data_IF_838663524759
#
_entry.id   IF_838663524759
#
_cell.length_a   1.000
_cell.length_b   1.000
_cell.length_c   1.000
_cell.angle_alpha   90.00
_cell.angle_beta   90.00
_cell.angle_gamma   90.00
#
_symmetry.space_group_name_H-M   'P 1'
#
loop_
_entity.id
_entity.type
_entity.pdbx_description
1 polymer ?
#
# COMPACT_ATOMS: atom_id res chain seq x y z
N UNK A 1 -13.29 -9.65 24.96
CA UNK A 1 -14.32 -9.91 24.15
C UNK A 1 -14.40 -8.53 23.39
N UNK A 2 -14.92 -8.38 22.42
CA UNK A 2 -15.06 -6.91 21.95
C UNK A 2 -16.86 -6.81 22.56
N UNK A 3 -16.92 -5.88 23.20
CA UNK A 3 -18.56 -5.57 23.82
C UNK A 3 -19.59 -5.42 23.10
N UNK A 4 -19.58 -4.79 21.40
CA UNK A 4 -20.44 -4.40 20.81
C UNK A 4 -20.81 -5.86 20.53
N UNK A 5 -20.35 -6.84 20.39
CA UNK A 5 -20.36 -8.32 19.81
C UNK A 5 -21.14 -8.80 20.87
N UNK A 6 -20.83 -8.96 22.11
CA UNK A 6 -21.42 -8.96 23.33
C UNK A 6 -22.88 -8.95 23.36
N UNK A 7 -23.05 -7.48 23.62
CA UNK A 7 -24.28 -6.83 23.23
C UNK A 7 -25.13 -7.34 22.12
N UNK A 8 -24.98 -7.24 20.93
CA UNK A 8 -25.78 -7.99 19.63
C UNK A 8 -26.19 -9.46 20.08
N UNK A 9 -24.99 -10.37 20.51
CA UNK A 9 -25.19 -11.97 20.89
C UNK A 9 -26.51 -11.88 21.90
N UNK A 10 -26.35 -11.14 23.29
CA UNK A 10 -27.75 -10.89 24.14
C UNK A 10 -29.06 -10.50 23.56
N UNK A 11 -29.24 -9.53 22.34
CA UNK A 11 -30.28 -8.75 22.04
C UNK A 11 -30.94 -9.87 21.12
N UNK A 12 -29.96 -10.76 20.28
CA UNK A 12 -30.56 -11.69 19.64
C UNK A 12 -30.99 -12.79 19.96
N UNK A 13 -30.30 -13.13 21.38
CA UNK A 13 -30.99 -14.54 22.65
C UNK A 13 -29.70 -15.57 21.86
N UNK A 14 -28.53 -15.33 21.14
CA UNK A 14 -27.64 -16.41 20.40
C UNK A 14 -26.21 -16.22 20.93
N UNK A 15 -25.62 -16.92 22.27
CA UNK A 15 -24.73 -16.89 22.94
C UNK A 15 -23.68 -17.18 22.09
N UNK A 16 -22.31 -16.32 21.63
CA UNK A 16 -21.33 -17.29 21.38
C UNK A 16 -21.33 -17.25 19.47
N UNK A 17 -22.66 -16.13 18.83
CA UNK A 17 -22.81 -16.68 17.53
C UNK A 17 -21.85 -15.99 16.63
N UNK A 18 -21.12 -15.20 16.86
CA UNK A 18 -19.78 -14.41 16.26
C UNK A 18 -18.40 -15.63 15.94
N UNK A 19 -18.55 -16.39 17.24
CA UNK A 19 -17.64 -17.77 17.80
C UNK A 19 -18.37 -18.71 16.67
N UNK A 20 -19.78 -18.85 16.66
CA UNK A 20 -19.87 -20.19 15.66
C UNK A 20 -20.18 -19.82 14.36
N UNK A 21 -20.05 -18.82 13.88
CA UNK A 21 -20.21 -18.38 12.43
C UNK A 21 -18.14 -18.45 11.77
N UNK A 22 -17.21 -18.11 12.78
CA UNK A 22 -15.89 -17.49 12.75
C UNK A 22 -15.51 -18.99 12.46
N UNK A 23 -15.81 -20.29 13.78
CA UNK A 23 -15.26 -21.53 14.03
C UNK A 23 -15.24 -22.81 13.45
N UNK A 24 -17.20 -22.92 13.14
CA UNK A 24 -17.96 -24.09 13.02
C UNK A 24 -18.89 -24.06 11.80
N UNK A 25 -18.65 -23.46 10.81
CA UNK A 25 -19.23 -22.57 9.37
C UNK A 25 -18.00 -22.94 8.75
N UNK A 26 -18.10 -23.56 7.52
CA UNK A 26 -16.95 -23.97 7.09
C UNK A 26 -16.96 -22.32 6.12
N UNK A 27 -16.13 -21.80 4.93
CA UNK A 27 -15.88 -20.37 4.90
C UNK A 27 -17.01 -20.19 3.63
N UNK A 28 -17.15 -21.66 3.09
CA UNK A 28 -18.61 -21.60 1.41
C UNK A 28 -19.62 -21.31 2.23
N UNK A 29 -19.90 -22.31 3.14
CA UNK A 29 -21.25 -22.47 4.53
C UNK A 29 -21.77 -20.65 4.85
N UNK A 30 -20.44 -20.16 5.64
CA UNK A 30 -20.57 -18.67 5.96
C UNK A 30 -20.99 -17.99 4.49
N UNK A 31 -20.17 -17.68 3.20
CA UNK A 31 -20.32 -16.77 2.52
C UNK A 31 -22.16 -17.58 2.22
N UNK A 32 -22.51 -18.42 1.97
CA UNK A 32 -24.29 -19.16 1.54
C UNK A 32 -25.09 -18.35 2.83
N UNK A 33 -24.84 -18.40 3.69
CA UNK A 33 -25.75 -18.02 4.50
C UNK A 33 -25.85 -16.63 4.71
N UNK A 34 -24.05 -15.56 4.51
CA UNK A 34 -24.25 -14.32 4.24
C UNK A 34 -24.78 -13.56 3.24
N UNK A 35 -25.04 -14.25 1.79
CA UNK A 35 -25.47 -13.97 0.93
C UNK A 35 -27.01 -14.32 0.99
N UNK A 36 -27.48 -14.95 1.43
CA UNK A 36 -28.87 -15.10 1.97
C UNK A 36 -29.44 -13.88 2.75
N UNK A 37 -28.72 -13.77 3.56
CA UNK A 37 -29.05 -12.29 4.59
C UNK A 37 -28.96 -11.26 3.85
N UNK A 38 -28.01 -10.86 3.31
CA UNK A 38 -28.25 -10.05 2.69
C UNK A 38 -28.76 -9.75 1.63
N UNK A 39 -29.47 -10.35 1.04
CA UNK A 39 -30.37 -11.12 -0.09
C UNK A 39 -31.47 -10.33 0.67
N UNK A 40 -32.59 -11.28 2.02
CA UNK A 40 -33.65 -10.84 2.98
C UNK A 40 -33.58 -9.12 3.49
N UNK A 41 -32.43 -8.15 3.67
CA UNK A 41 -32.13 -7.44 3.67
C UNK A 41 -32.49 -6.18 2.54
N UNK A 42 -32.03 -6.65 1.35
CA UNK A 42 -31.60 -6.07 0.55
C UNK A 42 -33.24 -5.54 -0.58
N UNK A 43 -33.99 -6.68 -0.58
CA UNK A 43 -35.58 -7.16 -0.66
C UNK A 43 -36.32 -6.21 0.40
N UNK A 44 -35.98 -5.60 1.03
CA UNK A 44 -36.72 -4.83 2.03
C UNK A 44 -36.44 -3.25 1.69
N UNK A 45 -35.51 -3.36 0.39
CA UNK A 45 -34.33 -1.37 0.52
C UNK A 45 -35.87 -0.56 -0.15
N UNK A 46 -35.92 0.55 0.25
CA UNK A 46 -36.73 1.37 -0.91
C UNK A 46 -35.56 2.06 -2.12
N UNK A 47 -35.97 2.51 -3.15
CA UNK A 47 -35.12 3.36 -3.95
C UNK A 47 -34.45 4.54 -3.06
N UNK A 48 -35.20 5.01 -2.22
CA UNK A 48 -35.11 6.58 -1.76
C UNK A 48 -34.39 6.35 -0.25
N UNK A 49 -33.85 4.75 0.35
CA UNK A 49 -33.40 4.86 1.42
C UNK A 49 -31.68 4.52 0.55
N UNK A 50 -31.89 4.06 -0.67
CA UNK A 50 -30.34 3.61 -1.42
C UNK A 50 -29.62 4.68 -1.55
N UNK A 51 -30.68 6.29 -1.76
CA UNK A 51 -30.06 7.20 -2.16
C UNK A 51 -29.79 8.38 -1.13
N UNK A 52 -30.29 7.92 0.42
CA UNK A 52 -30.03 8.25 1.95
C UNK A 52 -28.45 7.81 1.92
N UNK A 53 -28.11 6.62 2.10
CA UNK A 53 -27.24 6.20 1.89
C UNK A 53 -25.88 6.47 1.37
N UNK A 54 -26.55 6.63 -0.01
CA UNK A 54 -25.52 6.89 -0.61
C UNK A 54 -24.49 8.66 -0.39
N UNK A 55 -25.58 9.50 0.16
CA UNK A 55 -25.45 10.55 0.86
C UNK A 55 -24.83 10.71 1.66
N UNK A 56 -25.01 9.49 2.72
CA UNK A 56 -24.16 9.30 4.09
C UNK A 56 -22.90 9.01 4.35
N UNK A 57 -22.82 7.64 3.69
CA UNK A 57 -22.06 6.56 3.31
C UNK A 57 -20.45 6.91 2.43
N UNK A 58 -19.70 7.69 3.47
CA UNK A 58 -18.00 8.15 3.15
C UNK A 58 -17.80 6.99 2.05
N UNK A 59 -18.01 6.01 2.34
CA UNK A 59 -17.40 4.93 1.31
C UNK A 59 -17.66 4.82 -0.52
N UNK A 60 -18.63 5.35 -0.58
CA UNK A 60 -19.53 5.38 -1.90
C UNK A 60 -19.43 6.85 -2.87
N UNK A 61 -18.64 8.24 -1.98
CA UNK A 61 -18.99 9.11 -2.85
C UNK A 61 -18.06 9.32 -3.63
N UNK A 62 -17.75 10.12 -5.19
CA UNK A 62 -16.63 10.29 -6.03
C UNK A 62 -15.89 11.25 -5.50
N UNK A 63 -14.58 10.43 -5.49
CA UNK A 63 -12.92 11.74 -5.17
C UNK A 63 -13.83 13.02 -5.67
N UNK A 64 -13.28 13.88 -4.76
CA UNK A 64 -13.30 15.51 -5.74
C UNK A 64 -12.31 15.96 -6.71
N UNK A 65 -11.44 14.71 -6.35
CA UNK A 65 -10.10 14.81 -7.75
C UNK A 65 -10.96 15.17 -9.10
N UNK A 66 -10.68 15.94 -9.83
CA UNK A 66 -10.21 16.35 -11.33
C UNK A 66 -10.25 15.16 -12.70
N UNK A 67 -10.53 14.19 -12.46
CA UNK A 67 -10.10 13.03 -13.33
C UNK A 67 -9.66 13.51 -14.47
N UNK A 68 -9.35 14.78 -15.54
CA UNK A 68 -8.12 15.00 -16.19
C UNK A 68 -6.80 15.32 -16.20
N UNK A 69 -6.84 16.31 -14.62
CA UNK A 69 -5.87 16.03 -13.54
C UNK A 69 -5.62 14.94 -12.51
N UNK A 70 -6.16 13.99 -12.60
CA UNK A 70 -5.43 12.53 -12.32
C UNK A 70 -5.02 11.83 -13.39
N UNK A 71 -5.85 11.85 -14.98
CA UNK A 71 -5.23 11.47 -15.89
C UNK A 71 -3.89 11.96 -16.15
N UNK A 72 -3.67 12.93 -16.14
CA UNK A 72 -2.33 13.78 -16.47
C UNK A 72 -0.99 13.08 -15.43
N UNK A 73 -1.44 13.04 -14.01
CA UNK A 73 -0.61 12.14 -13.85
C UNK A 73 -0.34 11.01 -13.43
N UNK A 74 -1.11 10.02 -14.10
CA UNK A 74 -1.02 8.53 -14.01
C UNK A 74 -0.04 8.48 -15.73
N UNK A 75 -0.13 9.32 -16.47
CA UNK A 75 0.81 9.02 -18.10
C UNK A 75 1.71 9.83 -17.60
N UNK A 76 2.07 10.69 -16.77
CA UNK A 76 3.70 10.94 -16.58
C UNK A 76 4.42 9.81 -15.37
N UNK A 77 3.41 9.23 -14.45
CA UNK A 77 3.85 8.72 -13.60
C UNK A 77 4.57 7.10 -14.48
N UNK A 78 3.81 6.90 -15.62
CA UNK A 78 3.99 5.64 -16.17
C UNK A 78 5.10 5.88 -17.38
N UNK A 79 5.44 7.15 -18.32
CA UNK A 79 6.15 7.71 -18.82
C UNK A 79 7.65 7.74 -18.13
N UNK A 80 7.62 7.81 -17.05
CA UNK A 80 8.83 7.82 -16.06
C UNK A 80 9.33 6.34 -15.56
N UNK A 81 8.02 5.53 -15.49
CA UNK A 81 8.96 4.23 -14.66
C UNK A 81 9.96 2.99 -15.71
N UNK A 82 10.77 2.75 -14.90
CA UNK A 82 11.82 2.02 -15.30
C UNK A 82 11.57 0.99 -16.27
N UNK A 83 12.02 0.24 -17.43
CA UNK A 83 11.62 -0.50 -18.72
C UNK A 83 11.61 -1.69 -17.78
N UNK A 84 12.22 -1.89 -16.91
CA UNK A 84 12.28 -3.11 -15.93
C UNK A 84 10.58 -3.28 -15.25
N UNK A 85 9.84 -2.55 -15.08
CA UNK A 85 8.97 -2.66 -14.18
C UNK A 85 7.70 -3.14 -15.02
N UNK A 86 6.89 -3.96 -14.82
CA UNK A 86 6.20 -4.15 -15.48
C UNK A 86 4.52 -3.68 -14.60
N UNK A 87 4.31 -3.15 -15.57
CA UNK A 87 2.34 -2.62 -14.82
C UNK A 87 1.51 -3.21 -14.98
N UNK A 88 0.97 -3.59 -14.32
CA UNK A 88 -0.45 -4.79 -13.45
C UNK A 88 -1.60 -3.42 -13.42
N UNK A 89 -2.76 -3.92 -13.74
CA UNK A 89 -4.17 -3.88 -13.38
C UNK A 89 -4.82 -4.59 -12.71
N UNK A 90 -4.66 -4.19 -11.10
CA UNK A 90 -5.14 -5.03 -10.18
C UNK A 90 -6.81 -5.16 -9.92
N UNK A 91 -7.19 -6.57 -9.80
CA UNK A 91 -8.09 -6.71 -9.26
C UNK A 91 -9.06 -5.48 -7.60
N UNK A 92 -9.93 -5.54 -8.02
CA UNK A 92 -10.27 -4.57 -7.04
C UNK A 92 -10.46 -5.03 -5.51
N UNK A 93 -10.21 -6.22 -5.32
CA UNK A 93 -10.67 -6.91 -4.11
C UNK A 93 -9.38 -8.23 -4.07
N UNK A 94 -8.83 -8.43 -2.94
CA UNK A 94 -7.71 -9.30 -2.96
C UNK A 94 -8.23 -10.36 -2.10
N UNK A 95 -7.32 -11.56 -1.22
CA UNK A 95 -8.32 -12.38 -0.79
C UNK A 95 -7.77 -12.65 1.10
N UNK A 96 -9.10 -13.04 1.69
CA UNK A 96 -9.35 -12.27 2.98
C UNK A 96 -8.05 -12.45 3.80
N UNK A 97 -7.44 -11.93 4.03
CA UNK A 97 -6.34 -11.45 5.30
C UNK A 97 -5.06 -11.65 4.75
N UNK A 98 -5.14 -10.75 3.50
CA UNK A 98 -4.02 -10.45 2.75
C UNK A 98 -3.19 -9.16 3.46
N UNK A 99 -3.81 -8.43 4.23
CA UNK A 99 -3.66 -6.87 4.72
C UNK A 99 -3.26 -7.57 6.10
N UNK A 100 -4.06 -8.48 6.91
CA UNK A 100 -3.88 -8.61 8.57
C UNK A 100 -2.80 -10.02 8.40
N UNK A 101 -2.23 -10.65 7.62
CA UNK A 101 -1.74 -12.29 7.60
C UNK A 101 -0.17 -11.39 7.77
N UNK A 102 0.28 -11.02 7.16
CA UNK A 102 2.02 -10.30 7.01
C UNK A 102 2.36 -9.08 7.53
N UNK A 103 1.28 -8.01 7.33
CA UNK A 103 1.42 -6.53 7.73
C UNK A 103 1.30 -6.23 9.17
N UNK A 104 0.90 -7.16 10.16
CA UNK A 104 0.92 -6.81 11.54
C UNK A 104 -0.30 -6.29 11.40
N UNK A 105 -1.24 -5.67 10.98
CA UNK A 105 -2.31 -4.80 10.85
C UNK A 105 -3.65 -5.81 11.12
N UNK A 106 -4.70 -4.79 11.84
CA UNK A 106 -5.80 -5.70 12.00
C UNK A 106 -6.57 -5.32 10.63
N UNK A 107 -7.63 -6.81 11.00
CA UNK A 107 -8.74 -6.99 9.37
C UNK A 107 -9.54 -5.77 9.39
N UNK A 108 -10.04 -5.23 10.02
CA UNK A 108 -11.31 -4.29 10.24
C UNK A 108 -10.27 -2.70 9.61
N UNK A 109 -9.10 -2.91 9.18
CA UNK A 109 -8.66 -1.82 7.74
C UNK A 109 -9.15 -1.87 7.00
N UNK A 110 -9.27 -3.18 6.19
CA UNK A 110 -9.43 -3.69 5.21
C UNK A 110 -11.47 -3.72 4.57
N UNK A 111 -11.99 -3.48 3.56
CA UNK A 111 -13.22 -3.50 4.03
C UNK A 111 -13.90 -5.51 3.58
N UNK A 112 -13.66 -6.69 4.10
CA UNK A 112 -14.11 -7.31 4.29
C UNK A 112 -15.51 -7.89 3.74
N UNK A 113 -15.69 -8.47 2.40
CA UNK A 113 -16.85 -9.19 1.75
C UNK A 113 -17.52 -10.21 1.93
N UNK A 114 -18.56 -10.67 1.70
CA UNK A 114 -19.24 -12.24 2.10
C UNK A 114 -18.94 -12.83 1.19
N UNK A 115 -18.06 -12.87 0.13
CA UNK A 115 -17.68 -13.61 -0.83
C UNK A 115 -16.12 -14.35 -0.08
N UNK A 116 -15.67 -14.03 0.85
CA UNK A 116 -14.40 -14.66 1.32
C UNK A 116 -13.01 -14.03 0.70
N UNK A 117 -13.40 -12.83 0.40
CA UNK A 117 -12.43 -11.97 -0.27
C UNK A 117 -12.32 -10.42 0.97
N UNK A 118 -11.34 -9.26 0.88
CA UNK A 118 -11.07 -8.03 1.31
C UNK A 118 -10.89 -6.90 0.04
N UNK A 119 -11.83 -5.78 0.00
CA UNK A 119 -11.25 -4.59 -0.87
C UNK A 119 -10.11 -4.43 -0.76
N UNK A 120 -9.09 -4.11 -1.50
CA UNK A 120 -7.69 -3.85 -1.49
C UNK A 120 -7.82 -2.13 -0.76
N UNK A 121 -6.94 -2.26 0.22
CA UNK A 121 -6.94 -1.61 1.45
C UNK A 121 -5.15 -0.84 1.02
N UNK A 122 -4.59 -1.63 0.94
CA UNK A 122 -3.05 -1.50 0.01
C UNK A 122 -2.68 -2.38 -1.20
N UNK A 123 -2.29 -1.51 -1.98
CA UNK A 123 -2.38 -2.45 -3.90
C UNK A 123 -0.73 -2.92 -3.27
N UNK A 124 0.89 -2.31 -2.64
CA UNK A 124 2.00 -3.10 -2.09
C UNK A 124 1.24 -4.33 -1.73
N UNK A 125 0.27 -4.86 -0.78
CA UNK A 125 0.59 -5.94 -0.16
C UNK A 125 -0.61 -7.46 -1.44
N UNK A 126 -0.94 -6.46 -2.36
CA UNK A 126 -1.51 -7.79 -3.28
C UNK A 126 -0.63 -7.44 -4.36
N UNK A 127 0.16 -6.58 -4.87
CA UNK A 127 1.85 -6.36 -5.63
C UNK A 127 2.77 -7.61 -4.90
N UNK A 128 2.92 -7.50 -3.65
CA UNK A 128 3.43 -8.43 -3.25
C UNK A 128 2.95 -9.99 -3.32
N UNK A 129 1.89 -10.07 -3.26
CA UNK A 129 1.38 -11.91 -3.53
C UNK A 129 1.86 -12.25 -5.36
N UNK A 130 1.52 -11.20 -5.43
CA UNK A 130 2.18 -11.19 -7.48
C UNK A 130 3.44 -11.60 -7.37
N UNK A 131 4.32 -10.77 -7.10
CA UNK A 131 5.85 -11.28 -7.00
C UNK A 131 5.94 -12.31 -6.49
N UNK A 132 5.45 -12.92 -4.97
CA UNK A 132 5.70 -14.03 -4.72
C UNK A 132 5.17 -15.64 -5.80
N UNK A 133 3.64 -15.06 -6.48
CA UNK A 133 3.86 -16.11 -7.13
C UNK A 133 4.92 -16.37 -8.36
N UNK A 134 5.14 -15.32 -9.15
CA UNK A 134 6.46 -15.23 -9.86
C UNK A 134 7.70 -15.47 -9.60
N UNK A 135 8.41 -15.41 -8.18
CA UNK A 135 9.08 -15.50 -7.90
C UNK A 135 9.47 -17.02 -7.61
N UNK A 136 8.01 -17.48 -7.15
CA UNK A 136 8.20 -19.08 -6.99
C UNK A 136 7.91 -19.90 -8.35
N UNK A 137 7.48 -19.41 -9.52
CA UNK A 137 7.66 -19.63 -10.75
C UNK A 137 9.26 -19.78 -11.23
N UNK A 138 9.59 -18.70 -10.86
CA UNK A 138 11.30 -18.84 -11.12
C UNK A 138 12.09 -20.04 -10.76
N UNK A 139 11.63 -19.57 -9.28
CA UNK A 139 12.79 -20.76 -8.69
C UNK A 139 12.24 -22.07 -8.36
N UNK A 140 10.99 -22.71 -9.48
CA UNK A 140 10.91 -24.06 -9.74
C UNK A 140 11.67 -24.18 -10.54
N UNK A 141 11.89 -23.56 -11.63
CA UNK A 141 13.16 -23.34 -13.22
C UNK A 141 14.33 -23.78 -12.45
N UNK A 142 14.63 -22.52 -11.67
CA UNK A 142 16.13 -22.82 -11.11
C UNK A 142 15.75 -22.54 -9.83
N UNK A 143 15.80 -23.12 -8.48
CA UNK A 143 16.04 -22.95 -7.07
C UNK A 143 17.01 -21.93 -6.42
N UNK A 144 18.26 -21.47 -7.49
CA UNK A 144 19.28 -20.38 -7.38
C UNK A 144 18.97 -19.23 -7.91
N UNK A 145 17.74 -18.92 -8.69
CA UNK A 145 17.33 -18.06 -9.68
C UNK A 145 17.35 -16.20 -8.33
N UNK A 146 18.23 -15.50 -9.21
CA UNK A 146 18.05 -14.27 -8.32
C UNK A 146 17.84 -13.34 -8.99
N UNK A 147 17.00 -14.03 -9.94
CA UNK A 147 16.05 -12.88 -11.21
C UNK A 147 15.07 -11.50 -10.27
N UNK A 148 15.50 -10.92 -10.52
CA UNK A 148 14.13 -10.23 -9.67
C UNK A 148 12.77 -9.75 -10.06
N UNK A 149 12.00 -9.56 -9.74
CA UNK A 149 10.64 -9.21 -10.10
C UNK A 149 10.46 -7.46 -9.59
N UNK A 150 9.84 -7.06 -10.60
CA UNK A 150 9.85 -5.60 -10.68
C UNK A 150 8.47 -5.31 -11.07
N UNK A 151 7.17 -4.52 -10.09
CA UNK A 151 5.84 -4.64 -10.67
C UNK A 151 5.36 -3.18 -9.92
N UNK A 152 4.61 -2.78 -10.84
CA UNK A 152 4.17 -1.24 -10.66
C UNK A 152 2.63 -1.10 -11.26
N UNK A 153 1.70 -0.54 -10.51
CA UNK A 153 0.29 -0.38 -10.45
C UNK A 153 -0.26 0.96 -10.18
N UNK A 154 -1.30 1.48 -10.33
CA UNK A 154 -1.97 2.42 -10.20
C UNK A 154 -3.31 1.86 -9.62
N UNK A 155 -3.68 2.07 -8.52
CA UNK A 155 -5.13 1.44 -8.05
C UNK A 155 -6.12 2.21 -7.12
N UNK A 156 -7.06 2.28 -6.84
CA UNK A 156 -8.21 2.93 -6.37
C UNK A 156 -8.42 2.08 -4.66
N UNK A 157 -7.82 2.56 -3.59
CA UNK A 157 -7.43 1.72 -2.52
C UNK A 157 -8.93 2.40 -1.71
N UNK A 158 -9.15 1.56 -1.03
CA UNK A 158 -10.56 1.67 0.61
C UNK A 158 -10.22 0.85 1.69
N UNK A 159 -9.88 2.17 2.46
CA UNK A 159 -9.57 1.80 4.18
C UNK A 159 -10.97 2.10 4.64
N UNK A 160 -11.28 0.91 5.38
CA UNK A 160 -12.21 1.15 6.53
C UNK A 160 -12.19 1.40 7.93
N UNK A 161 -10.57 2.33 8.32
CA UNK A 161 -10.32 2.95 9.37
C UNK A 161 -10.83 4.93 8.96
N UNK A 162 -11.47 4.88 10.12
CA UNK A 162 -11.77 6.47 10.28
C UNK A 162 -10.78 7.27 11.19
N UNK A 163 -9.85 8.12 10.12
CA UNK A 163 -9.20 9.42 10.76
C UNK A 163 -9.83 10.63 10.73
N UNK A 164 -9.44 11.33 11.59
CA UNK A 164 -10.23 12.60 11.71
C UNK A 164 -9.32 14.11 10.55
N UNK A 165 -10.25 14.17 9.82
CA UNK A 165 -9.33 15.45 8.60
C UNK A 165 -9.61 15.52 7.77
N UNK A 166 -10.00 16.65 6.61
CA UNK A 166 -10.39 16.59 4.99
C UNK A 166 -9.97 15.95 4.46
N UNK A 167 -8.48 15.69 4.42
CA UNK A 167 -7.21 15.21 3.78
C UNK A 167 -7.33 13.94 4.00
N UNK A 168 -8.31 13.08 4.91
CA UNK A 168 -7.83 11.41 5.24
C UNK A 168 -9.71 10.82 4.84
N UNK A 169 -9.39 10.42 3.10
CA UNK A 169 -10.26 9.69 2.45
C UNK A 169 -10.73 8.04 2.49
N UNK A 170 -11.38 7.99 2.34
CA UNK A 170 -12.66 6.44 3.04
C UNK A 170 -11.61 5.47 1.30
N UNK A 171 -11.67 6.37 0.33
CA UNK A 171 -11.18 5.66 -0.53
C UNK A 171 -10.01 6.65 -1.42
N UNK A 172 -9.08 6.25 -2.32
CA UNK A 172 -8.24 7.33 -2.96
C UNK A 172 -7.33 6.34 -3.58
N UNK A 173 -6.52 6.85 -4.90
CA UNK A 173 -5.88 6.18 -5.65
C UNK A 173 -4.44 6.19 -5.22
N UNK A 174 -3.75 5.75 -5.72
CA UNK A 174 -1.80 5.48 -5.54
C UNK A 174 -1.26 4.56 -6.26
N UNK A 175 0.21 5.45 -6.57
CA UNK A 175 0.81 4.37 -7.52
C UNK A 175 1.59 3.89 -6.75
N UNK A 176 1.91 2.45 -6.67
CA UNK A 176 2.50 1.84 -5.74
C UNK A 176 4.06 1.30 -6.79
N UNK A 177 5.18 0.64 -6.15
CA UNK A 177 6.04 -0.50 -6.98
C UNK A 177 6.72 -1.84 -5.98
N UNK A 178 6.52 -2.38 -6.25
CA UNK A 178 7.06 -3.73 -5.37
C UNK A 178 8.11 -4.07 -6.24
N UNK A 179 9.32 -4.52 -5.57
CA UNK A 179 10.73 -5.39 -6.50
C UNK A 179 10.62 -6.58 -5.51
N UNK A 180 11.18 -7.75 -5.58
CA UNK A 180 10.72 -8.88 -4.75
C UNK A 180 12.26 -9.59 -6.14
N UNK A 181 13.09 -10.17 -4.96
CA UNK A 181 15.07 -10.85 -5.08
C UNK A 181 15.24 -11.78 -3.79
N UNK A 182 16.69 -11.67 -4.26
CA UNK A 182 17.09 -13.00 -3.23
C UNK A 182 17.82 -11.36 -2.85
N UNK A 183 18.13 -12.07 -1.56
CA UNK A 183 19.42 -11.01 -0.82
C UNK A 183 20.80 -11.59 -1.81
N UNK A 184 21.81 -10.80 -2.04
CA UNK A 184 22.69 -10.75 -2.66
C UNK A 184 24.38 -10.62 -1.94
N UNK A 185 23.91 -10.79 -0.48
CA UNK A 185 24.78 -10.07 0.58
C UNK A 185 24.88 -8.74 0.65
N UNK A 186 25.35 -8.59 2.07
CA UNK A 186 25.44 -6.52 2.04
C UNK A 186 24.82 -5.83 1.82
N UNK A 187 22.86 -6.53 2.10
CA UNK A 187 21.76 -5.48 1.38
C UNK A 187 22.33 -4.82 0.09
N UNK A 188 22.52 -5.36 -0.95
CA UNK A 188 22.71 -5.37 -2.18
C UNK A 188 21.55 -4.94 -3.11
N UNK A 189 20.87 -6.17 -2.87
CA UNK A 189 19.47 -5.81 -3.50
C UNK A 189 18.64 -4.75 -2.50
N UNK A 190 18.46 -4.56 -1.56
CA UNK A 190 17.51 -3.82 -0.90
C UNK A 190 18.19 -2.48 -1.25
N UNK A 191 19.35 -2.04 -1.20
CA UNK A 191 19.88 -0.43 -1.36
C UNK A 191 19.60 0.04 -2.84
N UNK A 192 20.05 -0.92 -3.79
CA UNK A 192 19.99 -0.88 -5.35
C UNK A 192 18.48 -0.51 -5.39
N UNK A 193 17.54 -1.57 -5.14
CA UNK A 193 16.10 -1.05 -5.44
C UNK A 193 15.10 0.02 -4.59
N UNK A 194 16.06 0.06 -3.35
CA UNK A 194 15.36 1.53 -2.83
C UNK A 194 15.30 2.78 -3.56
N UNK A 195 16.78 2.64 -3.97
CA UNK A 195 17.68 3.65 -5.04
C UNK A 195 17.09 3.46 -6.52
N UNK A 196 16.37 2.61 -6.66
CA UNK A 196 15.42 2.36 -8.20
C UNK A 196 14.61 3.03 -7.67
N UNK A 197 13.60 2.50 -6.52
CA UNK A 197 12.24 3.18 -6.25
C UNK A 197 12.52 4.87 -6.05
N UNK A 198 12.73 5.21 -5.39
CA UNK A 198 13.36 6.65 -4.93
C UNK A 198 13.60 7.37 -6.14
N UNK A 199 14.56 6.86 -7.62
CA UNK A 199 14.44 7.48 -8.55
C UNK A 199 13.59 7.93 -9.02
N UNK A 200 12.65 7.13 -9.43
CA UNK A 200 11.71 6.80 -10.19
C UNK A 200 10.56 8.34 -9.56
N UNK A 201 10.31 7.62 -8.43
CA UNK A 201 9.11 9.06 -7.96
C UNK A 201 10.45 10.23 -8.00
N UNK A 202 11.43 10.50 -7.94
CA UNK A 202 11.73 12.05 -7.94
C UNK A 202 11.78 12.31 -9.25
N UNK A 203 11.83 11.72 -9.85
CA UNK A 203 11.41 11.94 -11.78
C UNK A 203 10.07 11.62 -11.79
N UNK A 204 9.05 11.23 -11.64
CA UNK A 204 7.71 11.65 -11.83
C UNK A 204 7.19 12.73 -11.10
N UNK A 205 7.32 12.97 -9.90
CA UNK A 205 7.41 14.35 -9.31
C UNK A 205 7.93 15.60 -10.02
N UNK A 206 9.37 15.13 -10.18
CA UNK A 206 9.75 16.54 -10.78
C UNK A 206 8.78 16.80 -12.58
N UNK A 207 8.57 15.78 -13.09
CA UNK A 207 7.62 15.74 -13.97
C UNK A 207 6.38 16.62 -14.02
N UNK A 208 5.81 16.18 -12.99
CA UNK A 208 4.49 16.95 -12.21
C UNK A 208 4.42 18.00 -11.63
N UNK A 209 5.72 18.39 -10.91
CA UNK A 209 4.94 19.57 -9.95
C UNK A 209 6.08 20.88 -10.72
N UNK A 210 6.96 19.85 -11.53
CA UNK A 210 8.38 20.91 -12.49
C UNK A 210 9.19 21.35 -11.07
N UNK A 211 10.77 22.22 -11.97
CA UNK A 211 11.69 21.84 -11.02
C UNK A 211 11.88 22.91 -9.75
N UNK A 212 11.00 24.09 -9.69
CA UNK A 212 10.67 24.86 -8.58
C UNK A 212 10.38 24.41 -7.27
N UNK A 213 9.27 23.23 -7.28
CA UNK A 213 9.04 22.64 -5.93
C UNK A 213 9.97 22.16 -5.17
N UNK A 214 10.72 22.49 -3.80
CA UNK A 214 11.49 21.68 -3.03
C UNK A 214 10.92 20.15 -2.67
N UNK A 215 11.86 19.51 -2.60
CA UNK A 215 11.61 17.79 -2.96
C UNK A 215 12.81 17.39 -1.17
N UNK A 216 12.25 16.83 -0.77
CA UNK A 216 13.23 15.91 0.45
C UNK A 216 12.86 14.61 0.48
N UNK A 217 14.15 13.69 0.23
CA UNK A 217 14.48 12.20 0.62
C UNK A 217 14.83 12.10 2.17
N UNK A 218 14.01 11.71 2.55
CA UNK A 218 14.69 10.78 3.93
C UNK A 218 14.68 9.87 4.13
N UNK A 219 15.53 9.37 4.21
CA UNK A 219 15.95 7.68 4.50
C UNK A 219 16.33 7.15 6.08
N UNK A 220 15.93 6.09 6.79
CA UNK A 220 16.21 5.43 8.28
C UNK A 220 16.44 4.32 7.89
N UNK A 221 17.24 3.76 8.39
CA UNK A 221 17.67 2.55 9.03
C UNK A 221 17.04 1.90 10.24
N UNK A 222 16.32 0.82 10.63
CA UNK A 222 16.20 0.73 11.63
C UNK A 222 16.83 -0.64 12.07
N UNK A 223 17.79 -1.32 11.59
CA UNK A 223 18.83 -1.67 12.11
C UNK A 223 19.67 -0.78 13.53
N UNK A 224 20.40 -2.06 14.15
CA UNK A 224 21.20 -1.35 15.16
C UNK A 224 22.38 -2.47 15.51
N UNK A 225 23.37 -1.21 14.91
CA UNK A 225 23.91 0.04 14.64
C UNK A 225 23.41 0.37 13.42
N UNK A 226 22.97 1.32 13.03
CA UNK A 226 22.30 1.74 12.11
C UNK A 226 23.37 2.34 11.26
N UNK A 227 23.35 2.24 9.66
CA UNK A 227 24.28 1.89 8.92
C UNK A 227 24.78 2.69 8.00
N UNK A 228 24.27 4.21 8.32
CA UNK A 228 24.37 5.23 8.12
C UNK A 228 25.97 5.72 6.94
N UNK A 229 26.48 5.22 7.06
CA UNK A 229 27.83 5.70 5.98
C UNK A 229 27.69 4.80 4.76
N UNK A 230 26.90 3.53 5.02
CA UNK A 230 26.49 2.61 3.86
C UNK A 230 25.23 3.34 2.97
N UNK A 231 24.41 3.69 3.45
CA UNK A 231 22.92 4.82 3.18
C UNK A 231 23.62 5.93 2.15
N UNK A 232 25.09 6.75 2.84
CA UNK A 232 25.48 7.98 2.21
C UNK A 232 26.30 7.31 1.34
N UNK A 233 27.05 6.10 1.29
CA UNK A 233 27.94 6.27 0.39
C UNK A 233 27.06 5.37 -0.82
N UNK A 234 26.08 5.09 -0.80
CA UNK A 234 25.45 3.61 -2.00
C UNK A 234 24.11 4.42 -2.32
N UNK A 235 24.00 5.43 -1.71
CA UNK A 235 22.60 5.91 -2.14
C UNK A 235 22.63 7.63 -2.08
N UNK A 236 22.71 8.18 -1.27
CA UNK A 236 22.50 9.99 -1.08
C UNK A 236 23.32 10.39 -1.86
N UNK A 237 24.72 9.67 -1.54
CA UNK A 237 25.32 10.78 -2.89
C UNK A 237 24.90 10.74 -4.13
N UNK A 238 24.82 9.84 -5.00
CA UNK A 238 24.18 9.39 -6.04
C UNK A 238 22.94 10.79 -6.18
N UNK A 239 21.97 10.28 -5.27
CA UNK A 239 21.08 11.05 -5.63
C UNK A 239 21.25 12.67 -5.23
N UNK A 240 21.70 13.28 -4.60
CA UNK A 240 22.54 14.52 -4.77
C UNK A 240 23.09 14.93 -5.90
N UNK A 241 23.77 14.00 -6.56
CA UNK A 241 24.28 14.45 -7.75
C UNK A 241 23.17 14.44 -9.17
N UNK A 242 22.72 13.82 -8.87
CA UNK A 242 21.11 13.58 -9.68
C UNK A 242 20.65 14.40 -9.74
N UNK A 243 19.97 14.59 -9.11
CA UNK A 243 18.63 15.29 -9.09
C UNK A 243 18.77 17.14 -7.96
N UNK A 244 18.62 17.91 -8.87
CA UNK A 244 18.80 19.80 -8.50
C UNK A 244 17.61 19.75 -7.37
N UNK A 245 17.94 20.96 -6.85
CA UNK A 245 16.69 21.24 -5.23
C UNK A 245 15.55 19.81 -4.65
N UNK A 246 16.90 18.79 -4.58
CA UNK A 246 16.35 17.79 -4.34
C UNK A 246 17.51 17.73 -2.89
N UNK A 247 16.88 17.63 -1.46
CA UNK A 247 17.35 17.57 -0.10
C UNK A 247 17.37 16.27 -0.08
N UNK A 248 18.88 15.70 0.58
CA UNK A 248 18.71 13.92 1.07
C UNK A 248 18.99 13.90 2.44
N UNK A 249 18.78 13.37 3.28
CA UNK A 249 19.28 13.16 4.33
C UNK A 249 18.72 11.92 5.13
N UNK A 250 19.63 11.68 6.30
CA UNK A 250 18.98 10.36 6.77
C UNK A 250 18.19 10.64 8.33
N UNK A 251 17.25 10.24 8.28
CA UNK A 251 16.63 10.24 9.07
C UNK A 251 16.61 9.14 10.75
N UNK A 252 17.86 9.88 11.55
CA UNK A 252 17.48 8.87 12.22
C UNK A 252 16.60 8.49 13.50
N UNK A 253 15.86 9.63 13.81
CA UNK A 253 15.06 9.86 15.01
C UNK A 253 13.49 8.95 14.53
N UNK A 254 13.32 8.62 12.96
CA UNK A 254 11.99 8.08 12.65
C UNK A 254 11.89 7.21 13.61
N UNK A 255 10.63 7.21 14.04
CA UNK A 255 9.83 5.94 14.95
C UNK A 255 9.04 5.33 14.05
N UNK A 256 8.19 6.21 13.12
CA UNK A 256 6.93 5.41 11.88
C UNK A 256 7.22 4.66 11.62
N UNK A 257 6.79 3.50 11.33
CA UNK A 257 7.55 2.16 10.76
C UNK A 257 7.82 1.41 11.22
N UNK A 258 8.80 1.68 12.35
CA UNK A 258 9.64 0.57 13.35
C UNK A 258 8.54 -0.58 13.59
N UNK A 259 9.00 -1.43 13.03
CA UNK A 259 7.80 -2.88 13.40
C UNK A 259 7.05 -3.25 12.31
N UNK A 260 7.22 -2.55 11.37
CA UNK A 260 6.73 -2.80 10.11
C UNK A 260 7.75 -2.85 8.94
N UNK A 261 8.65 -1.77 8.80
CA UNK A 261 9.50 -2.39 7.91
C UNK A 261 11.10 -2.84 8.84
N UNK A 262 11.42 -3.53 7.59
CA UNK A 262 12.54 -4.79 8.32
C UNK A 262 13.84 -3.69 8.92
N UNK A 263 14.48 -3.11 7.65
CA UNK A 263 15.03 -2.55 7.53
C UNK A 263 15.15 -0.82 6.71
N UNK A 264 15.76 -0.73 6.10
CA UNK A 264 15.82 0.20 5.22
C UNK A 264 14.39 0.89 4.95
N UNK A 265 13.86 2.15 5.42
CA UNK A 265 13.06 2.64 4.38
C UNK A 265 13.05 4.06 4.03
N UNK A 266 12.58 4.46 3.58
CA UNK A 266 12.41 5.81 2.70
C UNK A 266 10.91 7.19 3.07
N UNK A 267 10.90 8.00 2.80
CA UNK A 267 9.81 8.97 2.49
C UNK A 267 10.42 10.23 1.66
N UNK A 268 9.39 10.58 0.65
CA UNK A 268 9.63 11.63 -0.28
C UNK A 268 8.79 12.51 0.35
N UNK A 269 8.97 13.96 0.37
CA UNK A 269 7.91 14.93 0.81
C UNK A 269 8.25 15.92 -0.43
N UNK A 270 7.38 16.57 -0.27
CA UNK A 270 7.29 18.22 -1.24
C UNK A 270 6.60 19.59 -0.15
N UNK A 271 7.28 20.48 -0.46
CA UNK A 271 7.08 21.64 -0.09
C UNK A 271 5.57 22.17 -1.03
N UNK A 272 4.32 22.47 -0.15
CA UNK A 272 3.34 23.13 -0.86
C UNK A 272 3.66 24.54 -1.00
N UNK A 273 2.69 25.32 -2.00
CA UNK A 273 2.40 26.52 -1.61
C UNK A 273 1.87 27.53 -0.25
N UNK A 274 1.48 26.88 0.22
CA UNK A 274 1.17 26.84 1.36
C UNK A 274 2.15 27.18 2.62
N UNK A 275 3.41 26.36 2.25
CA UNK A 275 4.85 26.04 3.74
C UNK A 275 4.28 24.90 4.30
N UNK A 276 3.65 24.31 4.01
CA UNK A 276 3.64 22.90 4.39
C UNK A 276 4.08 21.86 4.02
N UNK A 277 4.79 21.15 4.48
CA UNK A 277 5.95 20.27 3.91
C UNK A 277 4.71 18.67 4.15
N UNK A 278 4.27 18.22 2.78
CA UNK A 278 3.58 16.77 2.80
C UNK A 278 4.66 15.86 2.35
N UNK A 279 4.48 14.72 3.36
CA UNK A 279 4.65 13.35 2.47
C UNK A 279 3.96 13.03 1.34
N UNK A 280 4.26 12.44 0.43
CA UNK A 280 4.16 12.02 -0.89
C UNK A 280 4.16 10.78 -0.95
N UNK A 281 5.45 10.10 -0.49
CA UNK A 281 5.36 9.05 -0.80
C UNK A 281 6.27 8.14 0.54
N UNK A 282 6.28 6.68 0.60
CA UNK A 282 6.58 6.22 1.87
C UNK A 282 6.83 4.81 1.17
N UNK A 283 8.49 4.21 1.83
CA UNK A 283 8.53 2.74 1.03
C UNK A 283 9.69 2.43 1.84
N UNK A 284 10.24 0.95 1.81
CA UNK A 284 11.36 0.46 2.06
C UNK A 284 10.83 -1.28 2.06
N UNK A 285 11.66 -1.76 3.10
CA UNK A 285 12.02 -3.18 2.90
C UNK A 285 10.97 -3.80 4.33
N UNK A 286 10.84 -4.93 3.24
CA UNK A 286 9.65 -5.68 4.33
C UNK A 286 9.85 -7.14 3.92
N UNK A 287 9.22 -8.09 5.11
CA UNK A 287 9.63 -9.72 4.80
C UNK A 287 8.85 -10.33 4.36
N UNK A 288 7.28 -9.73 3.40
CA UNK A 288 6.44 -10.80 2.96
C UNK A 288 6.41 -11.77 2.10
N UNK A 289 7.48 -11.26 1.32
CA UNK A 289 7.54 -12.47 0.08
C UNK A 289 8.93 -13.99 0.67
N UNK A 290 9.17 -13.13 2.29
CA UNK A 290 10.27 -14.45 3.05
C UNK A 290 9.01 -15.47 3.74
N UNK A 291 8.15 -14.25 4.00
CA UNK A 291 6.86 -15.58 4.36
C UNK A 291 6.12 -16.18 4.01
N UNK A 292 5.72 -15.46 2.53
CA UNK A 292 5.03 -16.53 1.20
C UNK A 292 5.46 -17.53 0.93
N UNK A 293 7.11 -17.43 0.82
CA UNK A 293 7.93 -18.23 -0.01
C UNK A 293 8.37 -19.50 1.17
N UNK A 294 8.57 -19.20 2.58
CA UNK A 294 9.21 -19.96 3.25
C UNK A 294 10.39 -19.85 3.21
N UNK A 295 11.24 -18.92 2.87
CA UNK A 295 12.68 -18.37 2.66
C UNK A 295 13.38 -17.26 3.12
N UNK A 296 13.93 -17.13 3.70
CA UNK A 296 14.79 -16.40 4.48
C UNK A 296 15.57 -15.58 3.60
N UNK A 297 15.92 -16.01 2.39
CA UNK A 297 16.60 -15.21 1.43
C UNK A 297 15.93 -14.61 0.22
N UNK A 298 14.16 -14.76 0.29
CA UNK A 298 13.70 -13.53 -0.45
C UNK A 298 14.07 -12.07 0.07
N UNK A 299 13.81 -11.04 -0.63
CA UNK A 299 13.76 -9.88 -0.27
C UNK A 299 12.53 -8.91 -1.36
N UNK A 300 11.96 -8.47 -0.48
CA UNK A 300 11.00 -7.30 -1.21
C UNK A 300 11.32 -6.01 -0.55
N UNK A 301 11.48 -5.17 -1.48
CA UNK A 301 10.88 -3.71 -1.47
C UNK A 301 9.85 -3.07 -1.94
N UNK A 302 9.03 -2.23 -1.77
CA UNK A 302 7.78 -1.90 -1.43
C UNK A 302 7.47 -0.55 -1.22
N UNK A 303 6.59 0.13 -2.34
CA UNK A 303 6.37 2.00 -1.86
C UNK A 303 5.63 1.98 -2.54
N UNK A 304 5.00 3.26 -2.16
CA UNK A 304 3.39 3.73 -2.94
C UNK A 304 3.63 5.76 -2.88
N UNK A 305 2.57 5.97 -3.61
CA UNK A 305 2.60 7.78 -3.42
C UNK A 305 1.15 7.98 -3.81
N UNK A 306 0.47 8.54 -2.86
CA UNK A 306 -1.18 9.16 -2.63
C UNK A 306 -1.31 9.65 -3.80
N UNK A 307 -2.03 9.46 -4.87
CA UNK A 307 -2.13 9.95 -6.10
C UNK A 307 -3.09 11.04 -6.37
N UNK A 308 -4.38 10.61 -5.55
CA UNK A 308 -5.33 11.44 -5.11
C UNK A 308 -5.08 12.96 -4.05
N UNK A 309 -3.77 12.12 -3.02
CA UNK A 309 -3.30 13.40 -2.38
C UNK A 309 -2.59 14.67 -3.03
N UNK A 310 -1.47 13.74 -4.09
CA UNK A 310 -0.65 14.72 -4.83
C UNK A 310 -1.64 15.15 -5.53
N UNK A 311 -2.41 15.11 -6.20
CA UNK A 311 -3.78 16.01 -7.22
C UNK A 311 -4.12 16.75 -6.33
N UNK A 312 -4.63 16.74 -5.34
CA UNK A 312 -5.55 17.74 -4.26
C UNK A 312 -4.65 18.83 -3.98
N UNK A 313 -3.01 18.89 -3.39
CA UNK A 313 -2.22 19.79 -3.45
C UNK A 313 -1.67 20.33 -4.11
N UNK A 314 -1.28 19.79 -5.53
CA UNK A 314 -0.55 20.41 -6.13
C UNK A 314 -1.07 20.16 -7.69
N UNK A 315 -2.48 19.91 -8.15
CA UNK A 315 -3.26 20.77 -9.39
C UNK A 315 -2.74 21.85 -8.99
N UNK A 316 -2.79 22.59 -10.56
CA UNK A 316 -2.34 23.92 -11.31
C UNK A 316 -3.88 24.27 -11.82
#
# INVERSE_FOLDING_TARGET
MNKIVERIEQEVGLPGLAAVLAQRLTPTDLQSLLLEVYRLRSNQLLPAAILSNYESNRFVRPSAVSATQFLKWEQIALSQLPQEFETLVLSPVCPLGTNSVVASIDQNWAVATVRNTEVVSDSTNVLALECAVRRRQLLRSNPRSTEPVHLATSHRLLRAQHFQGPQLLSHFSAFALCSAGRDQGRSQFELSTLGTHIRFYLRALRAFLGPAVPLQVAVSDFQQPARDDVLETQLLSSLRSEFENVECLIDDQRTRGRGYYLDFCFMIHASASSGQRLNLVDGGSINWTQQYLGSAKERLITSGLGSERLCQEFAT
#
